data_IF_407640332254
#
_entry.id   IF_407640332254
#
_cell.length_a   1.000
_cell.length_b   1.000
_cell.length_c   1.000
_cell.angle_alpha   90.00
_cell.angle_beta   90.00
_cell.angle_gamma   90.00
#
_symmetry.space_group_name_H-M   'P 1'
#
loop_
_entity.id
_entity.type
_entity.pdbx_description
1 polymer ?
#
# COMPACT_ATOMS: atom_id res chain seq x y z
N UNK A 1 16.12 -0.20 1.87
CA UNK A 1 15.70 0.79 1.13
C UNK A 1 16.16 2.28 1.80
N UNK A 2 17.39 2.61 1.48
CA UNK A 2 17.62 4.46 2.19
C UNK A 2 16.50 5.23 2.27
N UNK A 3 16.88 5.61 3.52
CA UNK A 3 15.66 6.58 4.25
C UNK A 3 15.79 7.97 3.31
N UNK A 4 14.35 8.46 2.49
CA UNK A 4 14.31 9.99 2.03
C UNK A 4 13.77 10.66 2.60
N UNK A 5 14.08 11.93 3.03
CA UNK A 5 14.23 12.67 3.64
C UNK A 5 12.58 13.57 2.83
N UNK A 6 11.78 14.26 3.20
CA UNK A 6 10.79 14.60 2.70
C UNK A 6 10.74 16.05 2.76
N UNK A 7 10.65 17.03 1.61
CA UNK A 7 10.57 18.67 1.94
C UNK A 7 9.30 18.88 2.76
N UNK A 8 9.20 19.14 4.31
CA UNK A 8 7.49 20.03 4.39
C UNK A 8 7.39 21.09 3.80
N UNK A 9 7.87 22.14 3.02
CA UNK A 9 7.17 23.06 2.36
C UNK A 9 5.74 21.86 0.96
N UNK A 10 6.38 20.78 0.64
CA UNK A 10 5.65 20.30 -0.26
C UNK A 10 4.42 19.85 0.15
N UNK A 11 4.20 19.49 1.37
CA UNK A 11 2.95 18.79 1.92
C UNK A 11 2.16 19.88 2.12
N UNK A 12 2.69 21.25 2.80
CA UNK A 12 2.06 22.68 3.38
C UNK A 12 1.51 22.94 1.71
N UNK A 13 1.45 22.31 0.55
CA UNK A 13 1.28 23.09 -1.00
C UNK A 13 -0.24 22.72 -1.14
N UNK A 14 -0.49 20.65 -0.33
CA UNK A 14 -1.45 20.14 -0.86
C UNK A 14 -2.29 19.86 0.46
N UNK A 15 -2.00 20.35 1.77
CA UNK A 15 -2.47 20.23 3.02
C UNK A 15 -2.65 21.15 3.49
N UNK A 16 -3.75 21.96 4.54
CA UNK A 16 -3.79 23.01 5.56
C UNK A 16 -2.80 22.66 6.47
N UNK A 17 -2.58 21.70 7.56
CA UNK A 17 -1.86 21.28 8.17
C UNK A 17 -0.61 20.21 7.80
N UNK A 18 0.66 20.40 8.38
CA UNK A 18 1.36 18.69 8.70
C UNK A 18 0.28 17.79 9.26
N UNK A 19 -0.72 17.88 10.14
CA UNK A 19 -1.07 16.61 10.96
C UNK A 19 -2.22 15.81 9.88
N UNK A 20 -2.98 16.60 9.30
CA UNK A 20 -3.82 16.56 8.01
C UNK A 20 -3.12 16.06 7.14
N UNK A 21 -1.83 15.99 6.74
CA UNK A 21 -1.16 15.62 5.11
C UNK A 21 -0.85 14.07 6.28
N UNK A 22 -0.16 13.69 7.45
CA UNK A 22 0.27 12.81 8.31
C UNK A 22 -1.21 11.37 8.10
N UNK A 23 -2.22 12.27 8.00
CA UNK A 23 -3.22 11.34 8.38
C UNK A 23 -4.21 11.17 7.00
N UNK A 24 -4.10 11.90 6.40
CA UNK A 24 -4.25 11.41 4.93
C UNK A 24 -3.17 10.56 4.17
N UNK A 25 -2.20 10.62 4.15
CA UNK A 25 -1.30 10.15 3.69
C UNK A 25 -1.03 8.18 4.29
N UNK A 26 -1.29 8.45 5.94
CA UNK A 26 -1.56 7.24 6.37
C UNK A 26 -2.91 6.31 5.91
N UNK A 27 -4.25 7.49 5.99
CA UNK A 27 -5.27 6.40 5.37
C UNK A 27 -4.75 5.90 4.15
N UNK A 28 -4.20 6.98 3.12
CA UNK A 28 -4.13 6.09 1.86
C UNK A 28 -3.04 4.94 1.77
N UNK A 29 -1.77 5.04 2.87
CA UNK A 29 -1.28 4.31 2.69
C UNK A 29 -1.54 2.87 3.37
N UNK A 30 -2.64 2.82 3.96
CA UNK A 30 -3.65 1.41 4.33
C UNK A 30 -4.24 1.17 3.74
N UNK A 31 -4.97 1.97 2.39
CA UNK A 31 -5.78 1.46 1.04
C UNK A 31 -5.12 0.91 0.08
N UNK A 32 -3.46 1.34 -0.26
CA UNK A 32 -2.52 0.53 -1.05
C UNK A 32 -1.87 -1.03 -0.41
N UNK A 33 -1.96 -1.07 0.97
CA UNK A 33 -1.97 -1.96 2.11
C UNK A 33 -2.57 -3.12 1.44
N UNK A 34 -3.73 -2.96 1.41
CA UNK A 34 -4.99 -3.51 1.52
C UNK A 34 -4.98 -4.21 -0.54
N UNK A 35 -4.91 -3.33 -0.98
CA UNK A 35 -4.88 -3.36 -2.52
C UNK A 35 -3.32 -4.35 -2.99
N UNK A 36 -2.44 -4.20 -2.28
CA UNK A 36 -1.55 -5.68 -2.71
C UNK A 36 -1.79 -6.87 -1.72
N UNK A 37 -2.30 -6.23 -0.43
CA UNK A 37 -2.28 -7.52 0.04
C UNK A 37 -3.71 -9.13 -0.46
N UNK A 38 -4.44 -7.99 -1.28
CA UNK A 38 -5.35 -9.05 -1.83
C UNK A 38 -5.10 -9.28 -3.73
N UNK A 39 -4.06 -8.31 -4.08
CA UNK A 39 -3.43 -9.07 -5.48
C UNK A 39 -2.11 -9.66 -4.83
N UNK A 40 -1.73 -10.24 -3.96
CA UNK A 40 -0.49 -11.09 -3.81
C UNK A 40 -1.43 -12.25 -3.55
N UNK A 41 -2.89 -12.16 -2.53
CA UNK A 41 -3.13 -13.26 -1.85
C UNK A 41 -4.20 -13.97 -3.27
N UNK A 42 -4.15 -13.06 -4.53
CA UNK A 42 -5.21 -13.48 -5.66
C UNK A 42 -4.56 -14.35 -6.22
N UNK A 43 -2.73 -13.84 -6.65
CA UNK A 43 -1.72 -14.75 -7.34
C UNK A 43 -0.96 -15.90 -6.59
N UNK A 44 -1.01 -15.82 -5.34
CA UNK A 44 -1.04 -17.34 -4.57
C UNK A 44 -1.86 -18.06 -5.01
N UNK A 45 -3.50 -17.72 -4.65
CA UNK A 45 -4.12 -18.80 -4.67
C UNK A 45 -4.90 -19.08 -6.17
N UNK A 46 -4.19 -18.12 -7.38
CA UNK A 46 -4.38 -19.01 -8.92
C UNK A 46 -3.15 -19.77 -8.96
N UNK A 47 -2.11 -19.54 -8.69
CA UNK A 47 -1.19 -20.56 -8.50
C UNK A 47 -1.41 -21.89 -8.11
N UNK A 48 -1.47 -22.84 -9.10
CA UNK A 48 -2.61 -24.36 -9.25
C UNK A 48 -1.77 -24.45 -7.96
N UNK A 49 -2.39 -25.42 -7.12
CA UNK A 49 -1.35 -26.24 -6.11
C UNK A 49 -1.00 -27.03 -6.89
N UNK A 50 0.10 -27.31 -6.99
CA UNK A 50 0.83 -28.88 -8.54
C UNK A 50 0.07 -29.87 -7.45
N UNK A 51 -1.00 -30.62 -7.65
CA UNK A 51 -1.25 -31.65 -7.78
C UNK A 51 -0.65 -32.89 -7.82
N UNK A 52 -0.08 -33.83 -6.90
CA UNK A 52 0.12 -35.10 -6.82
C UNK A 52 2.14 -34.68 -6.49
N UNK A 53 1.85 -34.90 -4.65
CA UNK A 53 3.19 -36.12 -4.81
C UNK A 53 4.88 -36.27 -4.75
N UNK A 54 5.27 -35.82 -3.58
CA UNK A 54 6.84 -36.18 -3.15
C UNK A 54 7.71 -35.09 -2.92
N UNK A 55 6.82 -33.76 -3.75
CA UNK A 55 8.23 -32.37 -3.95
C UNK A 55 8.20 -31.17 -2.57
N UNK A 56 7.01 -31.40 -2.39
CA UNK A 56 6.61 -30.30 -0.98
C UNK A 56 8.19 -30.43 -0.41
N UNK A 57 9.01 -30.99 0.17
CA UNK A 57 10.15 -30.27 0.52
C UNK A 57 11.38 -29.37 -0.52
N UNK A 58 10.86 -28.97 -1.90
CA UNK A 58 11.56 -28.14 -2.94
C UNK A 58 10.50 -27.45 -3.27
N UNK A 59 10.89 -26.00 -2.35
CA UNK A 59 10.09 -24.67 -2.63
C UNK A 59 9.56 -24.49 -3.77
N UNK A 60 8.23 -24.05 -3.82
CA UNK A 60 7.62 -23.22 -5.40
C UNK A 60 8.66 -22.46 -5.58
N UNK A 61 9.80 -22.43 -7.35
CA UNK A 61 9.94 -21.09 -7.39
C UNK A 61 9.06 -20.18 -8.02
N UNK A 62 7.99 -20.72 -8.77
CA UNK A 62 6.99 -19.18 -8.95
C UNK A 62 6.55 -18.45 -7.38
N UNK A 63 6.38 -19.15 -6.36
CA UNK A 63 6.08 -18.62 -5.49
C UNK A 63 6.83 -17.90 -4.62
N UNK A 64 8.51 -18.16 -4.63
CA UNK A 64 9.64 -17.34 -4.34
C UNK A 64 9.24 -16.00 -5.21
N UNK A 65 9.30 -16.38 -6.46
CA UNK A 65 9.47 -15.38 -7.43
C UNK A 65 8.13 -14.07 -7.44
N UNK A 66 7.01 -14.36 -6.66
CA UNK A 66 5.98 -13.66 -6.66
C UNK A 66 6.41 -12.93 -5.25
N UNK A 67 6.67 -13.84 -4.38
CA UNK A 67 7.83 -13.50 -2.89
C UNK A 67 9.00 -12.16 -3.15
N UNK A 68 9.32 -12.34 -3.80
CA UNK A 68 10.73 -11.36 -4.43
C UNK A 68 9.94 -10.04 -4.98
N UNK A 69 9.19 -10.59 -6.17
CA UNK A 69 8.42 -8.88 -6.97
C UNK A 69 7.59 -8.15 -5.76
N UNK A 70 7.33 -8.78 -4.88
CA UNK A 70 6.42 -7.85 -3.76
C UNK A 70 7.12 -7.15 -2.60
N UNK A 71 8.27 -7.91 -2.32
CA UNK A 71 9.56 -7.28 -1.84
C UNK A 71 10.29 -6.27 -2.13
N UNK A 72 10.38 -6.03 -3.54
CA UNK A 72 11.12 -5.03 -4.17
C UNK A 72 10.16 -3.96 -4.39
N UNK A 73 8.23 -3.99 -4.46
CA UNK A 73 7.57 -3.13 -4.61
C UNK A 73 7.86 -2.02 -3.70
N UNK A 74 7.51 -0.46 -4.19
CA UNK A 74 7.82 0.44 -3.09
C UNK A 74 6.82 -0.04 -1.97
N UNK A 75 7.37 0.52 -0.83
CA UNK A 75 6.55 0.65 0.88
C UNK A 75 5.39 1.32 0.56
N UNK A 76 4.07 0.83 0.88
CA UNK A 76 2.99 1.65 0.72
C UNK A 76 2.51 2.76 1.24
N UNK A 77 3.16 3.13 2.45
CA UNK A 77 3.83 4.77 2.97
C UNK A 77 4.38 5.68 1.81
N UNK A 78 5.73 5.44 1.11
CA UNK A 78 6.10 5.74 0.64
C UNK A 78 5.16 6.15 -0.67
N UNK A 79 4.62 5.76 -1.09
CA UNK A 79 3.72 5.60 -2.53
C UNK A 79 2.86 6.46 -2.05
N UNK A 80 2.02 6.39 -0.93
CA UNK A 80 0.79 7.68 -0.51
C UNK A 80 1.75 9.04 0.04
N UNK A 81 2.82 8.65 0.46
CA UNK A 81 3.69 10.07 0.02
C UNK A 81 3.61 11.01 -1.39
N UNK A 82 4.05 10.21 -2.13
CA UNK A 82 4.41 10.76 -3.59
C UNK A 82 3.25 10.85 -3.97
N UNK A 83 2.14 10.22 -3.71
CA UNK A 83 0.70 10.57 -4.17
C UNK A 83 0.09 11.33 -3.82
N UNK A 84 0.52 11.85 -2.45
CA UNK A 84 0.02 13.06 -1.61
C UNK A 84 1.15 14.19 -2.62
N UNK A 85 2.05 14.27 -2.47
CA UNK A 85 3.64 15.34 -2.81
C UNK A 85 2.72 15.63 -4.26
N UNK A 86 2.52 14.42 -4.78
CA UNK A 86 2.06 14.86 -6.70
C UNK A 86 0.75 15.52 -6.89
N UNK A 87 0.16 15.94 -5.87
CA UNK A 87 -1.38 16.03 -6.05
C UNK A 87 -2.49 15.10 -6.48
N UNK A 88 -1.74 13.91 -6.42
CA UNK A 88 -2.95 12.79 -7.05
C UNK A 88 -4.18 12.36 -6.16
N UNK A 89 -4.03 13.08 -5.20
CA UNK A 89 -4.81 12.39 -4.30
C UNK A 89 -6.23 13.44 -3.56
N UNK A 90 -7.46 13.52 -3.94
CA UNK A 90 -8.44 14.09 -2.76
C UNK A 90 -8.95 13.75 -1.67
N UNK A 91 -8.67 14.33 -1.20
CA UNK A 91 -9.66 13.85 0.68
C UNK A 91 -10.72 15.12 0.89
N UNK A 92 -11.36 14.86 1.61
CA UNK A 92 -12.57 15.78 2.52
C UNK A 92 -13.07 14.97 3.89
N UNK A 93 -13.19 16.07 4.85
CA UNK A 93 -14.04 15.75 5.83
C UNK A 93 -14.83 14.92 5.90
N UNK A 94 -15.07 14.27 6.95
CA UNK A 94 -16.34 13.26 6.84
C UNK A 94 -17.28 14.09 7.43
N UNK A 95 -18.58 14.21 7.04
CA UNK A 95 -19.58 15.35 6.95
C UNK A 95 -20.13 14.88 8.99
N UNK A 96 -20.46 16.06 9.77
CA UNK A 96 -21.02 15.35 10.62
C UNK A 96 -22.08 14.32 10.97
N UNK A 97 -22.85 14.28 9.98
CA UNK A 97 -23.98 13.59 9.50
C UNK A 97 -23.71 11.82 9.50
N UNK A 98 -22.76 11.66 8.46
CA UNK A 98 -21.86 10.29 8.26
C UNK A 98 -21.59 9.73 9.59
N UNK A 99 -20.71 10.32 11.07
CA UNK A 99 -20.53 9.88 11.72
C UNK A 99 -21.65 9.21 13.16
N UNK A 100 -22.75 9.72 12.81
CA UNK A 100 -23.77 8.91 13.73
C UNK A 100 -24.59 8.35 12.99
N UNK A 101 -24.32 7.57 11.84
CA UNK A 101 -24.40 6.66 10.96
C UNK A 101 -23.88 5.27 10.58
N UNK A 102 -22.80 5.05 11.34
CA UNK A 102 -21.92 3.83 11.59
C UNK A 102 -22.09 3.34 13.54
#
# INVERSE_FOLDING_TARGET
MPIKPINMKKLEEHTSNIYEAVVVAARRARQINDENRLEFNTLLSTMIPTIEDEFEERGNPDQERISLEFEKREKSHLRALHELIDGKLKFRYRDKSEIFSE
#
